data_IF_074608348502
#
_entry.id   IF_074608348502
#
_cell.length_a   1.000
_cell.length_b   1.000
_cell.length_c   1.000
_cell.angle_alpha   90.00
_cell.angle_beta   90.00
_cell.angle_gamma   90.00
#
_symmetry.space_group_name_H-M   'P 1'
#
loop_
_entity.id
_entity.type
_entity.pdbx_description
1 polymer ?
#
# COMPACT_ATOMS: atom_id res chain seq x y z
N UNK A 1 13.88 -0.30 20.74
CA UNK A 1 13.23 0.51 19.21
C UNK A 1 11.86 0.33 19.20
N UNK A 2 11.75 1.91 18.48
CA UNK A 2 10.37 1.87 18.93
C UNK A 2 9.69 2.44 17.37
N UNK A 3 9.24 1.64 16.98
CA UNK A 3 8.52 2.00 15.93
C UNK A 3 6.61 2.31 15.88
N UNK A 4 6.67 3.79 14.68
CA UNK A 4 5.75 4.42 14.93
C UNK A 4 4.85 4.44 13.40
N UNK A 5 3.65 4.43 13.98
CA UNK A 5 2.35 3.60 12.29
C UNK A 5 1.69 4.96 12.43
N UNK A 6 2.21 6.05 11.30
CA UNK A 6 1.31 7.05 11.58
C UNK A 6 0.69 7.49 10.45
N UNK A 7 -1.07 7.77 10.10
CA UNK A 7 -2.00 8.00 9.14
C UNK A 7 -1.77 8.98 8.34
N UNK A 8 -0.05 8.93 7.58
CA UNK A 8 0.17 10.12 6.92
C UNK A 8 1.20 10.26 5.29
N UNK A 9 0.45 10.14 4.79
CA UNK A 9 1.79 10.00 3.73
C UNK A 9 3.34 10.86 3.95
N UNK A 10 4.45 10.37 3.46
CA UNK A 10 5.49 10.82 3.62
C UNK A 10 5.88 11.53 2.68
N UNK A 11 7.21 11.85 2.75
CA UNK A 11 7.97 13.04 1.42
C UNK A 11 8.25 12.16 0.20
N UNK A 12 8.30 13.05 -0.81
CA UNK A 12 8.66 12.36 -1.97
C UNK A 12 10.08 11.67 -1.63
N UNK A 13 10.98 11.83 -1.24
CA UNK A 13 12.48 11.45 -1.14
C UNK A 13 12.27 10.27 -0.14
N UNK A 14 11.34 10.06 1.13
CA UNK A 14 11.48 9.31 2.05
C UNK A 14 11.01 8.30 1.04
N UNK A 15 9.43 8.57 0.12
CA UNK A 15 9.01 7.28 -0.43
C UNK A 15 10.15 6.73 -1.30
N UNK A 16 10.54 7.47 -2.24
CA UNK A 16 11.64 6.79 -2.85
C UNK A 16 12.91 6.64 -2.65
N UNK A 17 12.83 6.55 -1.88
CA UNK A 17 13.80 5.89 -1.11
C UNK A 17 13.51 4.66 -0.62
N UNK A 18 12.01 4.44 0.01
CA UNK A 18 11.79 3.23 0.38
C UNK A 18 11.58 2.18 -0.70
N UNK A 19 11.08 2.51 -2.19
CA UNK A 19 10.93 1.81 -2.94
C UNK A 19 11.89 1.22 -3.40
N UNK A 20 13.86 2.06 -2.99
CA UNK A 20 14.43 1.03 -3.82
C UNK A 20 14.96 0.11 -2.39
N UNK A 21 14.58 0.75 -1.20
CA UNK A 21 14.81 -0.16 0.21
C UNK A 21 14.71 -1.61 0.25
N UNK A 22 13.10 -1.61 -0.45
CA UNK A 22 11.80 -2.54 -0.20
C UNK A 22 12.71 -3.24 -1.44
N UNK A 23 12.94 -3.54 -2.35
CA UNK A 23 13.49 -4.36 -3.21
C UNK A 23 12.64 -4.45 -4.52
N UNK A 24 12.06 -2.73 -4.91
CA UNK A 24 11.13 -2.87 -6.35
C UNK A 24 12.07 -1.53 -6.72
N UNK A 25 13.21 -1.54 -6.57
CA UNK A 25 14.75 -1.29 -7.50
C UNK A 25 14.38 0.00 -8.73
N UNK A 26 13.97 0.50 -8.27
CA UNK A 26 13.27 1.42 -9.26
C UNK A 26 12.80 2.50 -8.59
N UNK A 27 12.90 4.10 -9.02
CA UNK A 27 12.36 5.36 -8.40
C UNK A 27 11.27 5.77 -9.25
N UNK A 28 10.54 6.61 -9.18
CA UNK A 28 9.28 7.38 -9.86
C UNK A 28 9.96 8.75 -9.88
N UNK A 29 9.34 9.68 -11.20
CA UNK A 29 9.97 11.28 -11.51
C UNK A 29 9.09 11.75 -9.65
N UNK A 30 10.16 12.52 -9.69
CA UNK A 30 9.42 13.71 -8.00
C UNK A 30 7.98 14.08 -8.39
N UNK A 31 7.88 14.33 -9.62
CA UNK A 31 6.90 15.45 -9.63
C UNK A 31 5.48 14.49 -9.69
N UNK A 32 5.62 13.37 -10.19
CA UNK A 32 4.59 11.84 -10.05
C UNK A 32 4.55 11.52 -8.85
N UNK A 33 5.30 11.42 -8.19
CA UNK A 33 5.07 10.78 -6.61
C UNK A 33 4.26 12.40 -6.28
N UNK A 34 5.09 13.09 -6.20
CA UNK A 34 3.81 14.53 -5.11
C UNK A 34 2.73 14.60 -5.91
N UNK A 35 2.34 13.92 -7.05
CA UNK A 35 0.97 14.09 -7.29
C UNK A 35 -0.06 12.92 -6.60
N UNK A 36 0.97 11.70 -6.62
CA UNK A 36 0.30 10.12 -6.33
C UNK A 36 0.06 10.81 -4.31
N UNK A 37 0.70 11.11 -3.79
CA UNK A 37 1.23 11.36 -2.62
C UNK A 37 -0.31 12.67 -2.13
N UNK A 38 -0.23 13.46 -2.76
CA UNK A 38 -1.12 14.39 -2.76
C UNK A 38 -2.32 13.89 -2.80
N UNK A 39 -3.17 12.29 -4.08
CA UNK A 39 -4.09 12.34 -4.24
C UNK A 39 -4.41 10.77 -3.67
N UNK A 40 -3.57 10.41 -2.34
CA UNK A 40 -3.82 9.39 -1.97
C UNK A 40 -5.04 9.87 -0.59
N UNK A 41 -6.23 8.64 -0.54
CA UNK A 41 -6.83 8.46 0.44
C UNK A 41 -6.57 8.38 1.90
N UNK A 42 -5.90 7.33 1.87
CA UNK A 42 -5.70 6.99 3.31
C UNK A 42 -4.06 6.31 3.01
N UNK A 43 -3.24 6.00 4.19
CA UNK A 43 -1.79 6.24 4.13
C UNK A 43 -1.55 5.31 5.67
N UNK A 44 -0.38 4.74 5.41
CA UNK A 44 -0.28 4.42 6.73
C UNK A 44 1.44 4.30 6.44
N UNK A 45 2.29 5.26 7.62
CA UNK A 45 3.54 5.10 6.97
C UNK A 45 4.29 4.78 8.81
N UNK A 46 5.42 4.04 8.24
CA UNK A 46 6.02 3.21 9.74
C UNK A 46 7.19 3.42 9.40
N UNK A 47 7.63 4.03 11.05
CA UNK A 47 8.62 5.03 10.82
C UNK A 47 9.77 4.22 12.05
N UNK A 48 10.82 4.32 11.86
CA UNK A 48 11.85 3.88 13.12
C UNK A 48 13.29 4.84 12.77
N UNK A 49 13.27 5.74 14.26
CA UNK A 49 14.01 6.31 14.60
C UNK A 49 14.30 7.22 13.54
N UNK A 50 13.03 8.16 12.92
CA UNK A 50 12.40 8.99 11.97
C UNK A 50 13.00 8.52 10.54
N UNK A 51 13.17 7.01 10.06
CA UNK A 51 13.75 6.46 8.47
C UNK A 51 12.39 6.06 8.39
N UNK A 52 11.75 6.17 7.34
CA UNK A 52 10.45 5.43 6.84
C UNK A 52 10.94 4.17 6.37
N UNK A 53 10.20 3.16 7.17
CA UNK A 53 10.50 1.66 6.62
C UNK A 53 9.45 0.91 6.51
N UNK A 54 8.46 1.65 6.00
CA UNK A 54 7.25 0.48 5.35
C UNK A 54 6.00 1.87 4.92
N UNK A 55 5.64 1.63 4.27
CA UNK A 55 4.24 2.19 3.24
C UNK A 55 3.17 1.56 3.07
N UNK A 56 1.75 1.72 3.41
CA UNK A 56 0.81 1.31 2.42
C UNK A 56 -0.25 2.40 1.84
N UNK A 57 -0.62 2.66 1.15
CA UNK A 57 -1.55 3.27 0.66
C UNK A 57 -2.62 2.47 -0.11
N UNK A 58 -4.17 3.56 0.33
CA UNK A 58 -5.35 3.33 -0.34
C UNK A 58 -5.64 4.62 -1.42
N UNK A 59 -5.84 4.37 -2.51
CA UNK A 59 -6.20 5.07 -4.02
C UNK A 59 -7.21 5.26 -4.43
N UNK A 60 -8.29 5.87 -4.89
CA UNK A 60 -9.34 5.45 -5.53
C UNK A 60 -10.38 7.01 -5.43
N UNK A 61 -11.55 6.60 -5.96
CA UNK A 61 -12.37 7.73 -6.24
C UNK A 61 -13.21 8.48 -4.51
N UNK A 62 -12.65 7.36 -3.12
CA UNK A 62 -13.27 8.11 -2.08
C UNK A 62 -14.83 7.37 -1.73
N UNK A 63 -15.51 6.61 -3.18
CA UNK A 63 -16.62 6.36 -2.74
C UNK A 63 -17.20 5.25 -3.18
N UNK A 64 -16.65 4.78 -4.23
CA UNK A 64 -17.60 3.68 -5.26
C UNK A 64 -16.12 2.51 -5.52
N UNK A 65 -14.55 3.06 -5.85
CA UNK A 65 -13.42 2.29 -6.14
C UNK A 65 -12.79 2.62 -5.39
N UNK A 66 -12.08 1.72 -4.56
CA UNK A 66 -10.81 1.82 -4.04
C UNK A 66 -9.58 0.68 -4.48
N UNK A 67 -8.30 1.43 -4.58
CA UNK A 67 -6.91 0.07 -4.86
C UNK A 67 -6.05 0.60 -3.49
N UNK A 68 -5.94 -1.01 -2.93
CA UNK A 68 -4.74 -1.20 -1.71
C UNK A 68 -3.17 -1.09 -3.07
N UNK A 69 -2.31 0.05 -2.87
CA UNK A 69 -1.34 0.56 -3.34
C UNK A 69 -0.18 0.44 -2.53
N UNK A 70 1.02 0.35 -3.21
CA UNK A 70 2.37 0.14 -2.49
C UNK A 70 2.74 -0.31 -1.06
N UNK A 71 2.16 -1.63 -0.68
CA UNK A 71 2.30 -2.07 0.36
C UNK A 71 4.32 -2.22 0.79
N UNK A 72 4.74 -1.97 0.82
CA UNK A 72 6.27 -1.88 0.93
C UNK A 72 6.95 -1.59 2.45
N UNK A 73 7.61 -2.60 2.19
CA UNK A 73 8.27 -2.76 3.84
C UNK A 73 10.27 -2.50 3.52
N UNK A 74 10.79 -2.14 3.80
CA UNK A 74 12.25 -2.09 3.75
C UNK A 74 12.76 -3.43 4.26
N UNK A 75 13.57 -3.98 3.48
CA UNK A 75 14.28 -5.25 3.76
C UNK A 75 14.90 -5.94 4.77
N UNK A 76 15.10 -4.86 5.31
CA UNK A 76 16.03 -5.07 7.16
C UNK A 76 14.92 -5.02 7.58
N UNK A 77 13.80 -5.11 7.61
CA UNK A 77 12.47 -5.14 8.15
C UNK A 77 11.86 -5.74 8.13
N UNK A 78 12.08 -6.72 7.02
CA UNK A 78 11.02 -7.89 6.64
C UNK A 78 10.83 -9.13 7.51
N UNK A 79 9.75 -9.70 7.23
CA UNK A 79 9.58 -10.87 8.39
C UNK A 79 9.58 -10.23 9.81
N UNK A 80 9.09 -9.25 10.07
CA UNK A 80 8.30 -9.22 11.81
C UNK A 80 7.18 -8.29 11.67
N UNK A 81 6.27 -8.99 10.74
CA UNK A 81 4.76 -8.71 10.83
C UNK A 81 4.53 -7.09 11.00
N UNK A 82 5.26 -6.22 10.19
CA UNK A 82 5.17 -5.23 9.52
C UNK A 82 4.11 -5.08 8.84
N UNK A 83 4.11 -5.79 7.84
CA UNK A 83 2.82 -5.58 6.71
C UNK A 83 1.46 -6.02 7.12
N UNK A 84 1.49 -6.67 8.14
CA UNK A 84 0.53 -7.13 8.67
C UNK A 84 0.00 -6.28 9.33
N UNK A 85 0.60 -5.64 10.18
CA UNK A 85 0.16 -4.57 11.29
C UNK A 85 -0.71 -3.29 9.58
N UNK A 86 0.58 -3.11 9.24
CA UNK A 86 -0.42 -2.39 8.26
C UNK A 86 -2.19 -2.26 7.84
N UNK A 87 -1.96 -4.01 7.34
CA UNK A 87 -2.70 -4.20 6.24
C UNK A 87 -4.26 -4.52 7.49
N UNK A 88 -4.01 -4.63 8.94
CA UNK A 88 -4.96 -4.15 9.87
C UNK A 88 -5.69 -2.72 10.07
N UNK A 89 -4.27 -2.00 10.28
CA UNK A 89 -5.13 -0.77 10.53
C UNK A 89 -5.76 -0.34 8.81
N UNK A 90 -5.76 -0.79 7.77
CA UNK A 90 -6.01 -0.38 6.21
C UNK A 90 -7.56 -0.98 6.73
N UNK A 91 -7.58 -2.22 6.47
CA UNK A 91 -9.01 -2.91 6.83
C UNK A 91 -9.69 -1.79 7.48
N UNK A 92 -9.29 -2.01 8.91
CA UNK A 92 -9.98 -1.47 9.94
C UNK A 92 -10.54 0.30 8.97
N UNK A 93 -9.69 0.97 8.25
CA UNK A 93 -10.41 2.25 7.77
C UNK A 93 -11.46 1.78 6.79
N UNK A 94 -10.96 0.72 5.78
CA UNK A 94 -12.29 0.33 5.31
C UNK A 94 -13.72 0.05 5.55
N UNK A 95 -13.17 -0.43 7.09
CA UNK A 95 -14.55 -0.82 7.60
C UNK A 95 -14.93 0.57 8.24
N UNK A 96 -14.39 1.86 8.24
CA UNK A 96 -15.01 3.04 8.67
C UNK A 96 -15.52 3.73 7.61
N UNK A 97 -14.58 3.46 6.65
CA UNK A 97 -14.79 4.63 5.44
C UNK A 97 -15.33 4.23 3.98
N UNK A 98 -15.84 3.27 4.09
CA UNK A 98 -16.53 2.36 2.71
C UNK A 98 -17.92 1.64 3.07
N UNK A 99 -18.61 1.76 2.37
CA UNK A 99 -19.92 1.28 2.10
C UNK A 99 -19.71 -0.34 1.59
N UNK A 100 -20.56 -1.06 1.76
CA UNK A 100 -20.73 -2.47 1.46
C UNK A 100 -20.93 -2.60 0.08
N UNK A 101 -21.31 -2.14 -0.77
CA UNK A 101 -21.39 -1.63 -2.00
C UNK A 101 -19.55 -1.54 -2.68
N UNK A 102 -18.75 -0.52 -2.15
CA UNK A 102 -17.50 -0.08 -2.36
C UNK A 102 -16.51 -1.38 -2.84
N UNK A 103 -16.17 -1.35 -4.26
CA UNK A 103 -15.12 -2.04 -4.59
C UNK A 103 -13.95 -1.82 -4.34
N UNK A 104 -13.33 -2.92 -3.75
CA UNK A 104 -11.67 -2.67 -2.81
C UNK A 104 -11.19 -3.71 -3.75
N UNK A 105 -10.02 -3.44 -4.38
CA UNK A 105 -8.96 -4.62 -5.14
C UNK A 105 -7.58 -3.85 -4.69
N UNK A 106 -6.58 -4.85 -5.37
CA UNK A 106 -5.30 -4.78 -4.91
C UNK A 106 -4.72 -5.99 -6.20
N UNK A 107 -3.73 -5.46 -6.38
CA UNK A 107 -3.19 -6.49 -7.72
C UNK A 107 -1.90 -6.88 -6.35
N UNK A 108 -1.72 -7.95 -6.52
CA UNK A 108 -0.33 -8.98 -5.73
C UNK A 108 0.70 -9.19 -6.62
N UNK A 109 1.42 -9.03 -5.93
CA UNK A 109 2.87 -9.73 -6.53
C UNK A 109 2.76 -11.05 -5.60
N UNK A 110 2.88 -12.26 -6.39
CA UNK A 110 3.56 -13.65 -5.98
C UNK A 110 4.85 -13.53 -5.41
N UNK A 111 4.99 -13.99 -3.88
CA UNK A 111 3.94 -14.78 -3.09
C UNK A 111 3.06 -13.80 -2.20
N UNK A 112 3.05 -12.35 -2.46
CA UNK A 112 2.44 -11.72 -1.08
C UNK A 112 0.74 -11.85 -1.09
N UNK A 113 0.15 -12.54 -2.53
CA UNK A 113 -1.06 -12.73 -2.19
C UNK A 113 -1.34 -13.58 -0.88
N UNK A 114 -0.48 -14.24 -0.32
CA UNK A 114 -1.23 -15.10 1.03
C UNK A 114 -0.83 -14.24 2.02
N UNK A 115 -0.35 -12.71 1.97
CA UNK A 115 -0.64 -11.79 3.20
C UNK A 115 -1.99 -11.37 3.10
N UNK A 116 -2.27 -10.87 1.88
CA UNK A 116 -3.74 -10.32 1.97
C UNK A 116 -4.80 -10.94 1.93
N UNK A 117 -4.65 -12.41 1.61
CA UNK A 117 -5.78 -13.53 1.58
C UNK A 117 -6.31 -13.71 3.83
N UNK A 118 -5.36 -13.22 4.80
CA UNK A 118 -5.25 -13.22 5.88
C UNK A 118 -5.97 -11.68 6.06
N UNK A 119 -6.50 -10.68 5.30
CA UNK A 119 -7.05 -9.34 5.67
C UNK A 119 -8.32 -9.18 4.71
N UNK A 120 -9.22 -10.35 4.39
CA UNK A 120 -10.02 -10.32 3.72
C UNK A 120 -10.63 -9.94 2.43
N UNK A 121 -8.95 -10.08 1.88
CA UNK A 121 -8.59 -10.40 -0.21
C UNK A 121 -9.09 -11.61 -0.16
N UNK A 122 -9.68 -12.22 -1.42
CA UNK A 122 -9.71 -13.54 -2.09
C UNK A 122 -9.31 -12.84 -3.53
N UNK A 123 -9.41 -13.86 -3.93
CA UNK A 123 -8.90 -14.27 -5.77
C UNK A 123 -10.18 -13.60 -6.50
N UNK A 124 -9.81 -12.83 -7.82
CA UNK A 124 -11.13 -12.70 -8.05
C UNK A 124 -11.88 -13.92 -8.56
N UNK A 125 -13.53 -13.56 -9.11
CA UNK A 125 -14.15 -14.75 -9.53
C UNK A 125 -13.14 -15.15 -11.34
N UNK A 126 -13.59 -16.41 -11.56
CA UNK A 126 -13.31 -17.32 -12.67
C UNK A 126 -13.55 -16.14 -14.01
N UNK A 127 -14.44 -15.39 -14.03
CA UNK A 127 -15.09 -14.95 -14.79
C UNK A 127 -14.58 -13.25 -15.07
N UNK A 128 -13.35 -12.72 -13.98
CA UNK A 128 -12.91 -11.72 -14.21
C UNK A 128 -11.03 -12.15 -13.99
N UNK A 129 -10.28 -11.35 -14.53
CA UNK A 129 -9.12 -11.10 -14.61
C UNK A 129 -8.42 -9.89 -14.58
N UNK A 130 -7.71 -9.55 -13.84
CA UNK A 130 -6.97 -8.43 -13.42
C UNK A 130 -5.92 -7.67 -14.87
N UNK A 131 -6.08 -6.26 -15.33
CA UNK A 131 -5.44 -6.05 -16.59
C UNK A 131 -4.70 -5.18 -16.66
N UNK A 132 -3.13 -4.99 -17.88
CA UNK A 132 -2.81 -3.73 -17.29
C UNK A 132 -2.29 -3.50 -18.26
N UNK A 133 -2.52 -1.98 -18.60
CA UNK A 133 -2.58 -0.79 -19.96
C UNK A 133 -1.04 -1.44 -20.26
N UNK A 134 -0.63 -1.61 -21.73
CA UNK A 134 0.33 -1.86 -22.31
C UNK A 134 0.68 -0.78 -22.67
N UNK A 135 2.06 -0.02 -22.36
CA UNK A 135 2.89 1.01 -22.62
C UNK A 135 3.44 0.97 -23.68
N UNK A 136 3.95 -0.18 -24.87
CA UNK A 136 4.85 -0.25 -25.74
C UNK A 136 4.75 0.71 -26.74
#
# INVERSE_FOLDING_TARGET
>A
MIMEFIHKVPSVEAYNKLRVNSGMNSTKPNSEVKKALEGTLFAVSVYEDNELIGLGRVVGDGGITFVVSDIMVDKKFQRRGIANKMMEIIDQWFDENTHESSFITLVAKVPADKLYSKHHFCYLPENRVGMIRDKS
#
